data_IF_157559140779
#
_entry.id   IF_157559140779
#
_cell.length_a   1.000
_cell.length_b   1.000
_cell.length_c   1.000
_cell.angle_alpha   90.00
_cell.angle_beta   90.00
_cell.angle_gamma   90.00
#
_symmetry.space_group_name_H-M   'P 1'
#
loop_
_entity.id
_entity.type
_entity.pdbx_description
1 polymer ?
#
# COMPACT_ATOMS: atom_id res chain seq x y z
N UNK A 1 -9.00 7.20 -48.64
CA UNK A 1 -9.78 7.19 -47.63
C UNK A 1 -10.46 6.42 -46.61
N UNK A 2 -9.45 6.25 -45.41
CA UNK A 2 -9.11 5.68 -44.56
C UNK A 2 -10.35 6.43 -43.72
N UNK A 3 -10.84 5.85 -42.96
CA UNK A 3 -12.02 6.56 -41.75
C UNK A 3 -11.25 7.03 -41.14
N UNK A 4 -10.68 8.19 -40.40
CA UNK A 4 -10.77 8.52 -39.14
C UNK A 4 -11.82 8.35 -37.92
N UNK A 5 -11.95 7.03 -37.54
CA UNK A 5 -12.38 6.93 -36.44
C UNK A 5 -12.38 8.13 -35.12
N UNK A 6 -13.08 9.06 -35.06
CA UNK A 6 -13.52 10.06 -34.00
C UNK A 6 -13.31 8.90 -32.78
N UNK A 7 -11.44 9.02 -31.90
CA UNK A 7 -11.44 8.88 -30.49
C UNK A 7 -12.24 9.15 -29.44
N UNK A 8 -13.08 9.83 -29.90
CA UNK A 8 -14.21 10.39 -28.51
C UNK A 8 -15.28 9.34 -28.94
N UNK A 9 -15.60 8.86 -27.32
CA UNK A 9 -16.65 8.06 -26.71
C UNK A 9 -16.90 6.30 -27.01
N UNK A 10 -15.35 5.91 -27.11
CA UNK A 10 -15.77 4.45 -26.83
C UNK A 10 -16.48 4.14 -24.95
N UNK A 11 -16.28 5.05 -24.33
CA UNK A 11 -17.35 4.59 -23.19
C UNK A 11 -18.09 5.72 -22.59
N UNK A 12 -19.25 5.67 -22.22
CA UNK A 12 -19.98 7.06 -21.86
C UNK A 12 -19.74 7.49 -20.34
N UNK A 13 -19.59 8.53 -20.30
CA UNK A 13 -19.22 8.86 -18.49
C UNK A 13 -20.09 8.75 -17.48
N UNK A 14 -20.27 8.44 -16.20
CA UNK A 14 -21.06 8.08 -15.60
C UNK A 14 -20.77 7.21 -14.43
N UNK A 15 -21.58 6.51 -13.60
CA UNK A 15 -21.62 5.84 -12.75
C UNK A 15 -22.24 4.55 -13.61
N UNK A 16 -21.31 3.12 -13.64
CA UNK A 16 -21.44 1.91 -14.10
C UNK A 16 -20.72 0.78 -13.26
N UNK A 17 -21.07 -0.09 -13.82
CA UNK A 17 -20.77 -1.60 -13.23
C UNK A 17 -19.10 -1.84 -13.39
N UNK A 18 -18.04 -1.88 -12.76
CA UNK A 18 -17.03 -2.90 -12.72
C UNK A 18 -16.77 -3.95 -11.88
N UNK A 19 -15.66 -4.33 -12.08
CA UNK A 19 -14.96 -5.56 -11.04
C UNK A 19 -13.47 -4.81 -10.75
N UNK A 20 -13.32 -5.75 -9.52
CA UNK A 20 -11.86 -5.47 -8.87
C UNK A 20 -10.90 -7.24 -9.04
N UNK A 21 -10.13 -7.36 -9.55
CA UNK A 21 -8.96 -8.44 -9.42
C UNK A 21 -7.73 -8.44 -9.86
N UNK A 22 -7.48 -8.49 -8.71
CA UNK A 22 -5.66 -8.81 -8.89
C UNK A 22 -4.94 -7.17 -8.96
N UNK A 23 -5.16 -6.25 -7.91
CA UNK A 23 -5.07 -5.18 -8.48
C UNK A 23 -5.08 -4.58 -8.87
N UNK A 24 -6.34 -4.55 -10.04
CA UNK A 24 -7.21 -4.05 -11.05
C UNK A 24 -8.51 -3.63 -11.45
N UNK A 25 -8.79 -2.85 -11.68
CA UNK A 25 -9.72 -2.38 -12.32
C UNK A 25 -9.98 -3.00 -13.87
N UNK A 26 -11.26 -3.60 -13.72
CA UNK A 26 -11.80 -3.68 -15.43
C UNK A 26 -13.70 -3.83 -15.69
N UNK A 27 -14.12 -2.77 -16.85
CA UNK A 27 -15.31 -2.51 -16.90
C UNK A 27 -16.27 -4.23 -17.17
N UNK A 28 -17.64 -4.24 -17.56
CA UNK A 28 -18.06 -5.26 -18.17
C UNK A 28 -17.29 -5.74 -19.64
N UNK A 29 -16.87 -7.10 -19.56
CA UNK A 29 -16.36 -7.64 -20.42
C UNK A 29 -17.21 -7.65 -22.02
N UNK A 30 -16.79 -7.79 -23.05
CA UNK A 30 -17.21 -7.63 -24.14
C UNK A 30 -18.35 -9.04 -24.48
N UNK A 31 -19.35 -9.08 -25.05
CA UNK A 31 -19.88 -10.27 -25.12
C UNK A 31 -21.06 -10.66 -23.40
N UNK A 32 -20.97 -10.36 -22.11
CA UNK A 32 -21.53 -10.22 -21.79
C UNK A 32 -22.61 -8.96 -21.48
N UNK A 33 -24.06 -9.15 -20.88
CA UNK A 33 -25.38 -8.19 -21.16
C UNK A 33 -25.18 -7.33 -19.45
N UNK A 34 -24.92 -8.12 -18.55
CA UNK A 34 -24.79 -7.28 -17.30
C UNK A 34 -23.83 -8.70 -16.34
N UNK A 35 -23.55 -8.15 -15.17
CA UNK A 35 -22.90 -8.79 -13.91
C UNK A 35 -23.57 -10.31 -13.87
N UNK A 36 -24.63 -10.38 -13.92
CA UNK A 36 -25.08 -11.88 -13.42
C UNK A 36 -24.56 -12.98 -14.60
N UNK A 37 -24.73 -12.14 -15.68
CA UNK A 37 -24.23 -13.37 -16.68
C UNK A 37 -22.99 -13.56 -16.72
N UNK A 38 -21.65 -12.50 -16.59
CA UNK A 38 -20.85 -12.80 -16.51
C UNK A 38 -19.94 -13.67 -15.61
N UNK A 39 -20.54 -13.00 -13.96
CA UNK A 39 -20.29 -13.69 -12.93
C UNK A 39 -20.53 -15.71 -13.00
N UNK A 40 -21.92 -15.51 -13.53
CA UNK A 40 -22.19 -16.67 -13.91
C UNK A 40 -21.21 -18.04 -14.48
N UNK A 41 -21.10 -17.35 -15.63
CA UNK A 41 -20.28 -17.67 -17.23
C UNK A 41 -18.53 -17.95 -16.58
N UNK A 42 -18.35 -17.18 -15.29
CA UNK A 42 -16.91 -17.19 -14.75
C UNK A 42 -16.97 -18.42 -13.66
N UNK A 43 -18.25 -19.04 -13.19
CA UNK A 43 -18.42 -20.20 -12.33
C UNK A 43 -18.22 -20.98 -12.81
N UNK A 44 -18.92 -21.04 -13.93
CA UNK A 44 -19.23 -22.59 -14.83
C UNK A 44 -18.14 -22.95 -16.10
N UNK A 45 -17.65 -21.77 -16.47
CA UNK A 45 -16.97 -22.09 -16.91
C UNK A 45 -15.22 -22.57 -16.55
N UNK A 46 -15.16 -21.84 -15.21
CA UNK A 46 -13.95 -22.07 -14.59
C UNK A 46 -12.88 -21.17 -14.98
N UNK A 47 -11.79 -21.49 -14.05
CA UNK A 47 -10.41 -20.54 -14.32
C UNK A 47 -9.49 -21.90 -14.91
N UNK A 48 -8.64 -20.95 -15.81
CA UNK A 48 -7.95 -19.60 -15.97
C UNK A 48 -9.24 -19.81 -17.02
N UNK A 49 -9.68 -18.46 -16.96
CA UNK A 49 -10.88 -17.34 -17.93
C UNK A 49 -10.27 -16.42 -18.56
N UNK A 50 -9.77 -16.28 -19.99
CA UNK A 50 -9.75 -15.22 -20.61
C UNK A 50 -11.10 -14.25 -21.45
N UNK A 51 -10.94 -13.26 -20.97
CA UNK A 51 -11.93 -12.20 -21.43
C UNK A 51 -11.20 -10.91 -21.69
N UNK A 52 -11.83 -9.85 -23.10
CA UNK A 52 -11.52 -8.93 -23.58
C UNK A 52 -12.63 -7.90 -23.15
N UNK A 53 -11.74 -6.92 -22.12
CA UNK A 53 -12.74 -5.62 -20.75
C UNK A 53 -11.30 -4.38 -21.20
N UNK A 54 -11.92 -3.81 -20.76
CA UNK A 54 -11.10 -2.37 -20.65
C UNK A 54 -10.53 -2.77 -18.96
N UNK A 55 -9.72 -2.21 -19.09
CA UNK A 55 -9.13 -1.74 -17.57
C UNK A 55 -8.77 -0.66 -17.32
N UNK A 56 -9.26 -0.50 -15.67
CA UNK A 56 -9.14 0.71 -15.32
C UNK A 56 -7.91 1.45 -14.45
N UNK A 57 -7.16 2.05 -14.44
CA UNK A 57 -5.97 1.97 -13.91
C UNK A 57 -5.69 3.28 -13.12
N UNK A 58 -5.51 3.41 -12.10
CA UNK A 58 -4.66 4.43 -11.23
C UNK A 58 -3.56 4.77 -12.33
N UNK A 59 -3.39 6.32 -13.02
CA UNK A 59 -2.45 6.91 -13.53
C UNK A 59 -0.37 6.64 -12.53
N UNK A 60 -0.65 6.61 -11.33
CA UNK A 60 0.95 6.14 -11.00
C UNK A 60 1.31 4.85 -11.19
N UNK A 61 0.28 3.72 -11.35
CA UNK A 61 0.85 2.52 -11.92
C UNK A 61 1.56 2.98 -13.68
N UNK A 62 1.42 4.24 -14.19
CA UNK A 62 1.30 4.22 -15.46
C UNK A 62 2.34 4.81 -15.36
N UNK A 63 3.93 4.52 -15.53
CA UNK A 63 5.50 5.61 -15.29
C UNK A 63 5.49 6.52 -16.32
N UNK A 64 4.40 7.00 -16.61
CA UNK A 64 4.96 8.56 -17.42
C UNK A 64 4.83 9.67 -16.25
N UNK A 65 5.86 10.41 -16.84
CA UNK A 65 7.11 11.64 -16.12
C UNK A 65 5.68 12.69 -16.35
N UNK A 66 4.64 12.85 -17.01
CA UNK A 66 3.69 13.62 -16.70
C UNK A 66 2.58 13.29 -16.37
N UNK A 67 2.18 12.38 -15.37
CA UNK A 67 0.65 12.20 -14.67
C UNK A 67 0.65 13.16 -13.04
N UNK A 68 2.08 13.64 -12.92
CA UNK A 68 2.08 14.85 -12.33
C UNK A 68 1.23 15.83 -12.55
N UNK A 69 0.92 16.26 -13.69
CA UNK A 69 0.42 17.52 -14.72
C UNK A 69 -0.48 16.94 -15.62
N UNK A 70 -0.60 15.88 -15.87
CA UNK A 70 -1.71 15.10 -16.41
C UNK A 70 -3.28 15.03 -15.52
N UNK A 71 -2.87 14.52 -14.00
CA UNK A 71 -3.61 14.37 -12.87
C UNK A 71 -3.62 12.97 -12.97
N UNK A 72 -3.82 12.12 -11.78
CA UNK A 72 -3.80 11.04 -11.43
C UNK A 72 -5.32 10.93 -10.79
N UNK A 73 -5.76 10.04 -11.22
CA UNK A 73 -7.26 9.66 -10.36
C UNK A 73 -7.19 8.36 -9.67
N UNK A 74 -7.69 8.19 -8.68
CA UNK A 74 -8.20 7.49 -7.56
C UNK A 74 -9.13 6.84 -7.95
N UNK A 75 -9.66 5.34 -7.35
CA UNK A 75 -10.47 4.50 -7.66
C UNK A 75 -11.14 4.97 -6.79
N UNK A 76 -12.73 4.82 -6.59
CA UNK A 76 -13.22 4.13 -7.71
C UNK A 76 -13.86 5.28 -8.54
N UNK A 77 -13.17 5.89 -9.11
CA UNK A 77 -13.30 7.19 -9.82
C UNK A 77 -11.96 7.07 -11.27
N UNK A 78 -12.02 7.12 -12.38
CA UNK A 78 -11.51 6.80 -13.65
C UNK A 78 -11.59 8.17 -14.53
N UNK A 79 -10.70 8.32 -15.06
CA UNK A 79 -10.46 9.40 -16.20
C UNK A 79 -10.86 8.62 -17.69
N UNK A 80 -12.05 9.15 -18.52
CA UNK A 80 -12.03 8.25 -19.46
C UNK A 80 -11.24 8.69 -20.91
N UNK A 81 -10.38 9.98 -20.56
CA UNK A 81 -9.89 10.37 -21.97
C UNK A 81 -8.25 9.50 -21.22
N UNK A 82 -8.13 8.74 -20.72
CA UNK A 82 -6.75 7.95 -20.78
C UNK A 82 -7.28 6.49 -20.92
N UNK A 83 -8.55 6.25 -21.30
CA UNK A 83 -8.72 4.82 -21.89
C UNK A 83 -8.69 4.96 -23.59
N UNK A 84 -7.79 3.95 -23.75
CA UNK A 84 -7.23 3.69 -25.30
C UNK A 84 -8.07 2.64 -25.72
N UNK A 85 -8.08 1.43 -25.30
CA UNK A 85 -8.18 0.29 -25.69
C UNK A 85 -8.97 -0.63 -24.52
N UNK A 86 -9.66 -1.80 -25.37
CA UNK A 86 -10.02 -3.21 -24.33
C UNK A 86 -8.50 -3.68 -24.63
N UNK A 87 -8.37 -4.42 -23.54
CA UNK A 87 -7.17 -5.66 -23.85
C UNK A 87 -7.66 -7.04 -23.24
N UNK A 88 -7.08 -8.59 -23.57
CA UNK A 88 -7.36 -9.12 -23.43
C UNK A 88 -7.10 -9.87 -21.75
N UNK A 89 -8.04 -9.81 -20.31
CA UNK A 89 -7.76 -10.05 -19.34
C UNK A 89 -7.37 -11.94 -18.80
N UNK A 90 -6.57 -12.00 -18.29
CA UNK A 90 -7.00 -13.65 -18.02
C UNK A 90 -7.10 -13.44 -16.60
N UNK A 91 -8.05 -13.79 -15.97
CA UNK A 91 -8.61 -14.50 -14.45
C UNK A 91 -8.14 -15.89 -14.62
N UNK A 92 -7.51 -15.81 -13.50
CA UNK A 92 -7.08 -17.07 -13.02
C UNK A 92 -7.51 -17.16 -11.94
N UNK A 93 -8.56 -16.76 -10.96
CA UNK A 93 -9.24 -17.49 -9.97
C UNK A 93 -10.52 -16.97 -9.98
N UNK A 94 -11.51 -16.87 -9.89
CA UNK A 94 -13.09 -16.85 -9.91
C UNK A 94 -13.80 -15.98 -8.87
N UNK A 95 -12.92 -16.70 -7.64
CA UNK A 95 -13.70 -15.63 -6.29
C UNK A 95 -12.44 -14.87 -6.09
N UNK A 96 -11.79 -14.40 -7.01
CA UNK A 96 -11.22 -12.89 -7.11
C UNK A 96 -11.29 -11.73 -7.48
N UNK A 97 -12.37 -12.50 -8.00
CA UNK A 97 -13.24 -10.83 -8.90
C UNK A 97 -14.62 -10.40 -8.59
N UNK A 98 -14.41 -9.42 -7.58
CA UNK A 98 -15.29 -8.62 -6.98
C UNK A 98 -16.04 -7.51 -7.73
N UNK A 99 -17.41 -7.54 -7.90
CA UNK A 99 -18.00 -6.32 -8.79
C UNK A 99 -18.16 -5.64 -7.46
N UNK A 100 -17.98 -4.67 -8.54
CA UNK A 100 -17.82 -2.78 -7.99
C UNK A 100 -18.33 -2.10 -8.83
N UNK A 101 -18.82 -0.56 -8.00
CA UNK A 101 -19.00 0.97 -9.00
C UNK A 101 -18.20 1.68 -9.07
N UNK A 102 -17.80 1.76 -10.46
CA UNK A 102 -17.03 2.54 -10.93
C UNK A 102 -17.41 3.84 -11.16
N UNK A 103 -17.08 5.02 -11.37
CA UNK A 103 -17.06 6.25 -11.90
C UNK A 103 -16.57 6.86 -13.06
N UNK A 104 -16.89 6.98 -14.18
CA UNK A 104 -16.13 7.03 -15.22
C UNK A 104 -16.19 9.05 -15.67
N UNK A 105 -15.15 9.92 -15.30
CA UNK A 105 -15.20 11.16 -15.72
C UNK A 105 -14.49 11.35 -17.06
N UNK A 106 -14.56 12.48 -17.20
CA UNK A 106 -13.96 13.20 -18.30
C UNK A 106 -12.88 13.92 -17.00
N UNK A 107 -11.30 14.31 -18.03
CA UNK A 107 -10.12 15.08 -16.65
C UNK A 107 -11.05 16.33 -16.24
N UNK A 108 -12.06 16.89 -17.45
CA UNK A 108 -12.37 17.92 -16.88
C UNK A 108 -13.48 18.31 -15.51
N UNK A 109 -14.62 16.76 -15.73
CA UNK A 109 -15.36 16.57 -14.25
C UNK A 109 -14.48 16.29 -13.36
N UNK A 110 -13.32 15.73 -13.63
CA UNK A 110 -12.74 15.27 -12.45
C UNK A 110 -11.87 16.16 -11.82
N UNK A 111 -11.70 16.83 -12.26
CA UNK A 111 -10.84 18.02 -12.20
C UNK A 111 -11.67 19.32 -11.13
N UNK A 112 -12.78 19.34 -11.69
CA UNK A 112 -13.98 20.59 -11.26
C UNK A 112 -14.40 19.72 -9.62
N UNK A 113 -14.85 18.75 -9.85
CA UNK A 113 -14.65 17.86 -8.12
C UNK A 113 -13.69 18.10 -7.30
N UNK A 114 -12.54 17.49 -7.45
CA UNK A 114 -11.43 17.66 -7.01
C UNK A 114 -11.07 19.37 -6.42
N UNK A 115 -11.31 20.31 -7.73
CA UNK A 115 -10.71 21.53 -6.94
C UNK A 115 -11.69 21.49 -5.63
N UNK A 116 -13.19 21.77 -5.79
CA UNK A 116 -14.21 21.60 -4.72
C UNK A 116 -13.79 21.29 -3.88
N UNK A 117 -13.04 19.73 -3.59
CA UNK A 117 -12.89 18.99 -2.70
C UNK A 117 -11.86 19.63 -1.57
N UNK A 118 -10.64 20.26 -2.35
CA UNK A 118 -9.66 20.53 -1.78
C UNK A 118 -9.90 21.58 -1.41
N UNK A 119 -10.97 22.72 -1.69
CA UNK A 119 -10.94 23.80 -1.22
C UNK A 119 -12.01 23.48 0.25
N UNK A 120 -12.55 22.74 0.26
CA UNK A 120 -13.25 22.37 1.74
C UNK A 120 -12.33 21.31 2.48
N UNK A 121 -11.79 20.28 1.89
CA UNK A 121 -11.20 19.23 3.38
C UNK A 121 -9.62 19.64 2.93
N UNK A 122 -8.89 20.44 2.44
CA UNK A 122 -7.24 21.10 2.32
C UNK A 122 -7.16 22.69 2.32
N UNK A 123 -7.93 23.32 3.50
CA UNK A 123 -7.26 24.70 3.10
C UNK A 123 -6.18 24.74 3.93
N UNK A 124 -5.15 25.55 2.88
CA UNK A 124 -3.60 26.18 4.00
C UNK A 124 -3.12 24.75 3.99
N UNK A 125 -2.94 23.94 2.97
CA UNK A 125 -2.52 22.21 2.95
C UNK A 125 -0.29 22.58 2.98
N UNK A 126 0.04 22.17 4.20
CA UNK A 126 1.29 22.35 3.82
C UNK A 126 2.42 21.82 3.48
N UNK A 127 1.50 20.60 2.47
CA UNK A 127 2.25 20.10 1.41
C UNK A 127 2.30 21.04 0.37
N UNK A 128 1.22 21.60 -0.39
CA UNK A 128 1.17 22.02 -1.67
C UNK A 128 0.39 23.19 -1.80
N UNK A 129 0.09 23.99 -0.55
CA UNK A 129 -0.71 24.93 -0.35
C UNK A 129 -2.75 24.80 -1.14
N UNK A 130 -3.09 26.21 -0.28
CA UNK A 130 -4.76 26.07 -1.28
C UNK A 130 -4.43 26.10 -1.92
N UNK A 131 -5.63 25.57 -2.85
CA UNK A 131 -5.68 25.92 -4.50
C UNK A 131 -7.01 26.60 -4.57
N UNK A 132 -7.34 27.77 -5.57
CA UNK A 132 -8.11 28.87 -5.49
C UNK A 132 -8.87 28.38 -7.15
N UNK A 133 -9.89 29.31 -7.30
CA UNK A 133 -10.50 28.82 -8.57
C UNK A 133 -9.27 29.50 -9.99
N UNK A 134 -9.04 30.06 -9.70
CA UNK A 134 -7.63 30.81 -10.88
C UNK A 134 -6.23 29.87 -11.34
N UNK A 135 -6.55 28.77 -9.95
CA UNK A 135 -5.07 27.92 -10.03
C UNK A 135 -5.36 27.07 -11.33
N UNK A 136 -4.11 27.44 -12.18
CA UNK A 136 -4.30 26.37 -13.40
C UNK A 136 -4.00 24.68 -13.06
N UNK A 137 -3.37 24.70 -11.74
CA UNK A 137 -3.31 23.39 -11.87
C UNK A 137 -3.74 23.04 -9.95
N UNK A 138 -3.48 21.73 -10.35
CA UNK A 138 -4.24 20.56 -8.91
C UNK A 138 -3.29 20.19 -8.74
N UNK A 139 -1.49 20.13 -9.32
CA UNK A 139 -0.70 19.29 -8.75
C UNK A 139 -0.26 19.38 -7.50
N UNK A 140 -0.20 17.69 -7.46
CA UNK A 140 -0.19 17.42 -5.48
C UNK A 140 -1.07 17.07 -5.26
N UNK A 141 -1.99 17.47 -5.86
CA UNK A 141 -4.04 16.72 -4.51
C UNK A 141 -4.02 15.71 -5.43
N UNK A 142 -3.94 15.56 -6.68
CA UNK A 142 -4.50 14.07 -7.69
C UNK A 142 -4.01 12.68 -6.94
N UNK A 143 -3.01 12.76 -6.26
CA UNK A 143 -2.56 11.16 -5.81
C UNK A 143 -2.98 11.52 -4.29
N UNK A 144 -3.40 12.55 -3.69
CA UNK A 144 -3.66 12.48 -2.15
C UNK A 144 -4.83 12.11 -1.51
N UNK A 145 -5.73 13.09 -2.51
CA UNK A 145 -7.27 13.58 -1.77
C UNK A 145 -8.11 12.63 -3.07
N UNK A 146 -9.23 11.70 -2.46
CA UNK A 146 -10.37 11.12 -3.32
C UNK A 146 -11.55 11.88 -3.30
N UNK A 147 -12.12 11.02 -4.45
CA UNK A 147 -13.79 12.36 -4.72
C UNK A 147 -14.58 11.97 -3.62
N UNK A 148 -14.27 10.96 -2.62
CA UNK A 148 -14.72 10.99 -1.65
C UNK A 148 -14.48 12.05 -0.12
N UNK A 149 -13.60 12.46 -0.13
CA UNK A 149 -12.69 13.37 0.52
C UNK A 149 -11.64 13.25 1.48
N UNK A 150 -11.52 11.47 1.74
CA UNK A 150 -10.35 11.54 1.93
C UNK A 150 -9.10 11.52 1.32
N UNK A 151 -8.18 12.50 2.14
CA UNK A 151 -6.93 12.62 2.06
C UNK A 151 -6.19 11.90 3.12
N UNK A 152 -4.60 11.03 2.52
CA UNK A 152 -4.12 10.49 3.42
C UNK A 152 -2.92 10.79 3.69
N UNK A 153 -2.83 11.94 2.84
CA UNK A 153 -1.44 12.94 3.32
C UNK A 153 -2.04 14.38 4.05
N UNK A 154 -2.78 14.35 4.17
CA UNK A 154 -3.17 15.34 5.47
C UNK A 154 -2.63 15.20 6.98
N UNK A 155 -1.43 16.53 7.02
CA UNK A 155 -0.73 16.41 8.39
C UNK A 155 -1.80 17.85 9.24
N UNK A 156 -2.36 17.61 10.45
CA UNK A 156 -2.55 18.63 10.61
C UNK A 156 -2.28 19.51 11.53
N UNK A 157 -0.75 18.91 11.77
CA UNK A 157 0.38 19.23 12.85
C UNK A 157 1.41 20.17 12.24
N UNK A 158 1.43 20.46 10.88
CA UNK A 158 2.85 20.59 9.84
C UNK A 158 3.32 19.66 9.90
N UNK A 159 3.77 18.49 10.69
CA UNK A 159 4.67 17.25 10.82
C UNK A 159 4.92 16.75 9.59
N UNK A 160 6.38 16.88 8.99
CA UNK A 160 7.05 16.13 7.79
C UNK A 160 7.51 14.77 8.23
N UNK A 161 7.27 13.67 8.24
CA UNK A 161 7.98 12.43 8.88
C UNK A 161 9.11 12.20 8.49
N UNK A 162 10.45 11.77 8.91
CA UNK A 162 11.39 11.66 8.59
C UNK A 162 10.94 10.02 7.49
N UNK A 163 11.00 10.12 6.39
CA UNK A 163 10.22 8.66 5.91
C UNK A 163 11.46 7.64 5.83
N UNK A 164 10.88 6.83 6.84
CA UNK A 164 11.46 5.41 7.23
C UNK A 164 12.29 5.21 5.68
N UNK A 165 11.34 4.53 4.69
CA UNK A 165 11.46 4.65 3.00
C UNK A 165 12.73 5.18 2.36
N UNK A 166 12.92 6.51 3.13
CA UNK A 166 13.92 7.61 2.46
C UNK A 166 15.22 6.82 2.87
N UNK A 167 15.51 6.73 4.12
CA UNK A 167 16.31 5.39 4.78
C UNK A 167 16.59 4.15 4.01
N UNK A 168 15.64 3.71 3.67
CA UNK A 168 15.49 1.74 3.01
C UNK A 168 16.13 2.72 1.71
N UNK A 169 15.74 3.35 1.27
CA UNK A 169 16.57 3.64 -0.44
C UNK A 169 17.58 4.38 0.13
N UNK A 170 18.13 4.89 0.14
CA UNK A 170 19.42 5.25 0.65
C UNK A 170 20.42 3.85 1.09
N UNK A 171 19.68 3.25 1.78
CA UNK A 171 20.62 1.65 2.40
C UNK A 171 20.69 0.88 1.14
N UNK A 172 19.74 0.68 0.42
CA UNK A 172 19.78 -0.22 -0.66
C UNK A 172 20.51 0.47 -1.55
N UNK A 173 20.62 1.98 -1.84
CA UNK A 173 21.49 2.55 -2.85
C UNK A 173 23.06 1.61 -2.88
N UNK A 174 22.92 2.22 -1.33
CA UNK A 174 24.29 2.14 -0.72
C UNK A 174 24.91 0.74 -1.04
N UNK A 175 24.03 -0.26 -0.68
CA UNK A 175 23.96 -1.79 -0.72
C UNK A 175 24.65 -2.11 -2.11
N UNK A 176 23.53 -1.49 -2.79
CA UNK A 176 24.34 -1.79 -4.55
C UNK A 176 25.41 -1.18 -4.96
N UNK A 177 25.77 0.18 -4.90
CA UNK A 177 27.32 0.87 -4.81
C UNK A 177 28.01 0.30 -4.08
N UNK A 178 28.07 -0.29 -2.97
CA UNK A 178 29.39 -0.73 -2.06
C UNK A 178 29.59 -2.04 -2.31
N UNK A 179 28.91 -2.79 -2.75
CA UNK A 179 28.85 -4.56 -3.13
C UNK A 179 28.78 -4.85 -1.82
N UNK A 180 27.43 -4.31 -0.75
CA UNK A 180 27.12 -4.94 0.60
C UNK A 180 26.88 -6.82 0.53
N UNK A 181 26.44 -7.03 -0.71
CA UNK A 181 25.99 -8.55 -0.85
C UNK A 181 27.78 -9.19 -0.18
N UNK A 182 28.74 -8.72 -0.95
CA UNK A 182 30.06 -9.54 -0.77
C UNK A 182 30.76 -8.87 0.45
N UNK A 183 30.51 -7.58 1.18
CA UNK A 183 30.86 -6.89 2.13
C UNK A 183 31.12 -7.56 3.68
N UNK A 184 32.06 -7.79 4.42
CA UNK A 184 32.59 -8.04 5.92
C UNK A 184 31.14 -7.93 6.80
N UNK A 185 31.11 -8.76 7.32
CA UNK A 185 30.35 -8.42 8.32
C UNK A 185 30.11 -7.13 9.44
N UNK A 186 31.15 -6.36 9.57
CA UNK A 186 31.31 -5.40 10.10
C UNK A 186 30.78 -4.02 9.22
N UNK A 187 31.04 -4.15 8.34
CA UNK A 187 30.60 -2.97 7.22
C UNK A 187 29.55 -3.24 6.81
N UNK A 188 28.28 -4.00 6.75
CA UNK A 188 26.96 -4.01 6.77
C UNK A 188 26.32 -4.01 8.03
N UNK A 189 26.88 -4.34 9.26
CA UNK A 189 26.57 -3.90 10.45
C UNK A 189 26.55 -1.88 10.74
N UNK A 190 27.71 -1.68 9.90
CA UNK A 190 27.71 -0.16 9.87
C UNK A 190 27.06 0.57 8.99
N UNK A 191 26.47 0.12 8.09
CA UNK A 191 25.75 0.82 7.42
C UNK A 191 24.32 0.56 7.87
N UNK A 192 24.14 -0.84 8.67
CA UNK A 192 22.98 -0.47 9.23
C UNK A 192 22.65 0.53 10.09
N UNK A 193 23.60 0.87 10.99
CA UNK A 193 23.88 1.84 12.11
C UNK A 193 23.92 2.93 11.74
N UNK A 194 24.12 3.62 10.69
CA UNK A 194 24.60 5.10 9.63
C UNK A 194 23.11 4.93 9.45
N UNK A 195 22.24 3.96 8.72
CA UNK A 195 20.93 4.34 8.03
C UNK A 195 19.68 4.45 9.36
N UNK A 196 19.78 3.42 10.18
CA UNK A 196 18.55 3.13 11.16
C UNK A 196 18.95 3.29 12.27
N UNK A 197 20.45 3.53 13.03
CA UNK A 197 20.59 3.76 14.28
C UNK A 197 20.14 2.42 15.31
N UNK A 198 19.97 1.24 14.49
CA UNK A 198 20.40 0.29 14.75
C UNK A 198 21.74 -0.25 15.06
N UNK A 199 21.78 -1.05 16.76
CA UNK A 199 23.11 -1.31 17.66
C UNK A 199 23.06 -2.65 17.78
N UNK A 200 24.27 -2.98 17.75
CA UNK A 200 24.11 -4.75 18.01
C UNK A 200 25.57 -4.89 18.32
N UNK A 201 25.87 -6.23 19.40
CA UNK A 201 26.73 -6.24 20.33
C UNK A 201 27.83 -7.29 19.49
N UNK A 202 27.36 -8.14 18.30
CA UNK A 202 28.22 -8.68 17.49
C UNK A 202 27.59 -9.00 16.22
N UNK A 203 28.59 -9.84 15.45
CA UNK A 203 27.74 -9.92 14.10
C UNK A 203 28.53 -11.22 13.34
N UNK A 204 27.99 -11.91 12.95
CA UNK A 204 28.67 -13.30 11.86
C UNK A 204 28.24 -12.85 10.38
N UNK A 205 29.40 -13.31 9.76
CA UNK A 205 28.39 -13.95 8.30
C UNK A 205 28.62 -16.13 8.15
N UNK A 206 27.22 -15.99 7.98
CA UNK A 206 26.71 -17.17 7.43
C UNK A 206 26.79 -17.43 6.37
N UNK A 207 27.42 -18.42 5.85
CA UNK A 207 27.19 -18.65 4.06
C UNK A 207 27.09 -20.62 4.16
N UNK A 208 25.73 -20.95 3.61
CA UNK A 208 25.17 -22.15 3.03
C UNK A 208 24.99 -22.37 1.97
N UNK A 209 26.06 -22.81 0.92
CA UNK A 209 25.51 -22.96 -0.64
C UNK A 209 25.29 -21.09 -1.52
N UNK A 210 24.67 -20.85 -1.85
CA UNK A 210 24.51 -19.68 -2.68
C UNK A 210 23.57 -18.24 -1.09
N UNK A 211 22.80 -18.94 -0.18
CA UNK A 211 22.72 -18.63 0.75
C UNK A 211 23.16 -17.83 1.71
N UNK A 212 23.24 -16.34 2.11
CA UNK A 212 24.35 -15.47 3.14
C UNK A 212 23.32 -15.17 3.84
N UNK A 213 23.69 -15.16 5.01
CA UNK A 213 23.09 -14.63 6.50
C UNK A 213 24.03 -13.93 7.42
N UNK A 214 23.44 -12.10 7.40
CA UNK A 214 24.27 -11.33 8.70
C UNK A 214 23.58 -12.17 9.64
N UNK A 215 24.16 -12.95 10.67
CA UNK A 215 23.74 -13.10 12.13
C UNK A 215 24.31 -12.13 12.66
N UNK A 216 23.22 -11.17 13.51
CA UNK A 216 23.89 -10.69 14.63
C UNK A 216 23.25 -10.76 16.12
N UNK A 217 24.20 -10.44 16.83
CA UNK A 217 23.87 -10.86 18.17
C UNK A 217 23.36 -9.24 19.21
N UNK A 218 22.39 -9.38 19.91
CA UNK A 218 22.27 -8.60 20.84
C UNK A 218 21.74 -9.19 22.45
N UNK A 219 22.15 -8.72 23.56
CA UNK A 219 22.47 -8.44 24.66
C UNK A 219 21.31 -8.38 25.17
N UNK A 220 19.88 -7.96 25.00
CA UNK A 220 18.99 -7.04 25.50
C UNK A 220 17.70 -7.33 23.71
N UNK A 221 17.16 -8.16 24.05
CA UNK A 221 16.02 -8.68 23.05
C UNK A 221 15.03 -7.51 23.16
N UNK A 222 15.06 -6.69 22.66
CA UNK A 222 14.06 -5.62 21.66
C UNK A 222 13.13 -5.98 20.66
N UNK A 223 11.69 -6.42 20.91
CA UNK A 223 10.91 -6.37 19.88
C UNK A 223 10.62 -5.51 18.97
N UNK A 224 11.18 -3.98 19.17
CA UNK A 224 11.17 -3.14 17.88
C UNK A 224 12.70 -3.06 17.12
N UNK A 225 13.31 -3.71 17.51
CA UNK A 225 14.88 -3.84 17.30
C UNK A 225 14.90 -5.22 15.90
N UNK A 226 13.96 -6.21 16.97
CA UNK A 226 13.67 -7.77 15.46
C UNK A 226 12.40 -7.12 14.89
N UNK A 227 11.39 -6.34 14.90
CA UNK A 227 10.81 -6.31 14.10
C UNK A 227 11.72 -5.00 12.65
N UNK A 228 12.45 -4.26 13.04
CA UNK A 228 12.95 -3.22 12.01
C UNK A 228 14.30 -3.86 11.33
N UNK A 229 14.71 -5.12 12.18
CA UNK A 229 15.89 -6.16 11.62
C UNK A 229 15.21 -6.83 10.65
N UNK A 230 14.06 -7.25 10.64
CA UNK A 230 13.02 -8.14 9.98
C UNK A 230 12.69 -7.43 9.00
N UNK A 231 12.46 -6.16 9.00
CA UNK A 231 12.23 -4.93 8.06
C UNK A 231 13.56 -5.38 6.98
N UNK A 232 14.31 -4.44 7.41
CA UNK A 232 15.37 -4.33 6.73
C UNK A 232 15.97 -5.61 5.76
N UNK A 233 15.66 -7.03 6.14
CA UNK A 233 15.81 -8.01 5.85
C UNK A 233 15.11 -8.40 4.68
N UNK A 234 13.80 -8.07 4.82
CA UNK A 234 12.60 -8.19 3.82
C UNK A 234 12.78 -7.41 2.65
N UNK A 235 13.51 -5.96 3.18
CA UNK A 235 13.60 -5.09 2.05
C UNK A 235 15.08 -5.52 1.16
N UNK A 236 15.87 -5.83 1.75
CA UNK A 236 17.21 -6.39 0.95
C UNK A 236 17.12 -7.70 0.12
N UNK A 237 16.24 -8.73 0.83
CA UNK A 237 15.72 -9.92 -0.14
C UNK A 237 14.79 -9.47 -1.05
N UNK A 238 14.11 -8.61 -1.27
CA UNK A 238 13.05 -8.39 -2.26
C UNK A 238 13.79 -7.28 -3.67
N UNK A 239 14.55 -6.81 -2.68
CA UNK A 239 15.18 -5.35 -4.01
C UNK A 239 16.03 -5.67 -4.28
N UNK A 240 17.14 -5.86 -3.56
CA UNK A 240 18.62 -6.37 -3.88
C UNK A 240 18.90 -7.83 -3.86
N UNK A 241 19.13 -8.58 -3.10
CA UNK A 241 19.30 -9.85 -3.36
C UNK A 241 18.74 -10.90 -2.46
N UNK A 242 17.64 -11.66 -3.46
CA UNK A 242 16.80 -12.83 -2.69
C UNK A 242 17.82 -14.00 -2.03
N UNK A 243 18.80 -14.09 -2.27
CA UNK A 243 19.63 -15.28 -1.27
C UNK A 243 20.43 -14.57 0.39
N UNK A 244 20.01 -13.34 0.38
CA UNK A 244 20.81 -12.77 1.19
C UNK A 244 19.79 -12.02 2.26
N UNK A 245 20.16 -12.31 3.80
CA UNK A 245 19.18 -12.42 4.86
C UNK A 245 19.88 -11.81 5.94
N UNK A 246 19.23 -11.35 7.06
CA UNK A 246 19.89 -10.32 8.13
C UNK A 246 19.11 -11.25 9.56
N UNK A 247 19.45 -11.56 9.86
CA UNK A 247 18.90 -12.01 11.78
C UNK A 247 19.61 -11.74 12.46
N UNK A 248 18.48 -11.83 13.84
CA UNK A 248 19.20 -11.63 15.38
C UNK A 248 19.41 -13.34 15.61
N UNK A 249 20.19 -13.28 16.34
CA UNK A 249 21.06 -15.00 16.77
C UNK A 249 19.66 -15.45 18.05
N UNK A 250 18.81 -16.54 17.65
CA UNK A 250 18.13 -16.70 18.75
C UNK A 250 16.98 -16.06 18.60
N UNK A 251 16.37 -15.29 17.57
CA UNK A 251 15.30 -14.14 17.54
C UNK A 251 13.94 -15.41 17.58
N UNK A 252 13.08 -15.41 17.57
CA UNK A 252 11.71 -16.30 17.44
C UNK A 252 10.91 -15.06 16.91
N UNK A 253 9.97 -15.70 16.43
CA UNK A 253 8.26 -14.92 15.32
C UNK A 253 8.06 -14.25 16.85
N UNK A 254 7.77 -12.91 16.17
CA UNK A 254 7.02 -11.82 17.07
C UNK A 254 5.31 -12.84 17.28
N UNK A 255 5.47 -12.97 18.82
CA UNK A 255 4.34 -13.13 19.15
C UNK A 255 3.03 -11.98 19.15
N UNK A 256 1.90 -11.83 18.31
CA UNK A 256 1.16 -10.75 18.42
C UNK A 256 0.63 -9.83 19.51
N UNK A 257 0.32 -10.62 21.05
CA UNK A 257 -0.31 -10.81 22.33
C UNK A 257 0.63 -10.09 22.69
N UNK A 258 2.33 -10.38 22.41
CA UNK A 258 3.22 -9.70 23.11
C UNK A 258 3.22 -8.28 21.84
N UNK A 259 3.13 -8.19 21.50
CA UNK A 259 2.83 -6.63 20.27
C UNK A 259 1.70 -6.04 20.84
N UNK A 260 0.31 -6.60 20.85
CA UNK A 260 -0.90 -6.11 21.45
C UNK A 260 -0.71 -5.06 23.15
N UNK A 261 0.29 -5.99 23.64
CA UNK A 261 0.05 -5.57 25.21
C UNK A 261 1.19 -4.24 25.39
N UNK A 262 2.42 -4.09 23.89
CA UNK A 262 2.79 -2.55 24.01
C UNK A 262 1.94 -1.59 23.32
N UNK A 263 1.30 -2.13 22.90
CA UNK A 263 0.19 -0.95 22.08
C UNK A 263 -1.05 -0.61 23.20
N UNK A 264 -1.43 -1.17 24.50
CA UNK A 264 -2.18 -1.04 25.15
C UNK A 264 -2.22 0.68 25.59
N UNK A 265 -2.79 1.59 26.50
CA UNK A 265 -3.32 2.68 26.97
C UNK A 265 -1.37 2.82 27.91
N UNK A 266 -1.33 1.77 28.94
CA UNK A 266 -0.30 1.98 30.07
C UNK A 266 0.95 1.86 28.88
N UNK A 267 1.29 1.68 27.97
CA UNK A 267 2.29 1.21 27.26
C UNK A 267 2.50 1.74 26.11
N UNK A 268 1.66 1.97 25.64
CA UNK A 268 1.89 3.20 24.39
C UNK A 268 3.13 4.15 23.87
N UNK A 269 2.97 4.61 25.01
CA UNK A 269 3.94 6.13 25.46
C UNK A 269 5.19 5.87 25.16
N UNK A 270 6.23 4.73 25.45
CA UNK A 270 7.08 4.56 25.03
C UNK A 270 7.30 3.88 23.81
N UNK A 271 6.24 3.05 23.19
CA UNK A 271 6.19 2.52 21.96
C UNK A 271 6.00 3.79 20.90
N UNK A 272 5.79 4.85 21.24
CA UNK A 272 4.79 6.48 20.07
C UNK A 272 6.66 6.86 20.47
N UNK A 273 7.36 6.53 20.97
CA UNK A 273 8.52 7.49 21.40
C UNK A 273 9.88 6.43 20.13
N UNK A 274 9.64 5.52 20.16
CA UNK A 274 10.06 4.32 19.62
C UNK A 274 9.64 4.91 17.94
N UNK A 275 8.17 4.67 17.50
CA UNK A 275 7.84 4.87 16.25
C UNK A 275 7.69 6.37 15.57
N UNK A 276 8.15 7.55 16.60
CA UNK A 276 8.72 8.55 16.39
C UNK A 276 9.71 8.94 15.78
N UNK A 277 10.39 8.40 16.62
CA UNK A 277 12.52 7.86 15.91
C UNK A 277 12.89 7.70 14.33
N UNK A 278 11.32 6.56 13.85
CA UNK A 278 11.71 6.10 12.97
C UNK A 278 10.80 6.46 11.88
N UNK A 279 9.84 7.57 12.05
CA UNK A 279 8.76 7.62 11.62
C UNK A 279 7.77 6.98 10.84
N UNK A 280 7.37 5.47 12.12
CA UNK A 280 7.04 4.54 11.18
C UNK A 280 5.50 4.87 11.91
N UNK A 281 4.28 3.56 11.60
CA UNK A 281 3.15 3.12 12.38
C UNK A 281 3.23 1.59 12.76
N UNK A 282 2.23 1.46 13.54
CA UNK A 282 2.18 0.07 13.57
C UNK A 282 0.44 -0.14 13.09
N UNK A 283 0.17 -1.24 12.38
CA UNK A 283 -1.18 -1.38 11.51
C UNK A 283 -1.77 -2.96 12.55
N UNK A 284 -2.58 -2.76 13.25
CA UNK A 284 -3.38 -3.97 13.49
C UNK A 284 -4.75 -4.59 12.42
N UNK A 285 -4.39 -5.59 11.87
CA UNK A 285 -5.50 -5.71 10.86
C UNK A 285 -6.13 -7.33 11.35
N UNK A 286 -8.12 -7.00 11.24
CA UNK A 286 -8.61 -8.25 11.81
C UNK A 286 -9.55 -8.11 10.77
N UNK A 287 -9.97 -9.48 10.46
CA UNK A 287 -10.61 -9.95 9.32
C UNK A 287 -11.58 -11.14 9.88
N UNK A 288 -12.53 -12.04 8.86
CA UNK A 288 -13.33 -12.57 9.16
C UNK A 288 -12.12 -14.32 9.30
N UNK A 289 -12.77 -15.04 9.73
CA UNK A 289 -12.37 -16.08 10.32
C UNK A 289 -12.12 -17.25 8.76
N UNK A 290 -11.00 -17.56 8.74
CA UNK A 290 -11.23 -18.54 7.20
C UNK A 290 -10.91 -17.57 5.97
N UNK A 291 -10.42 -16.71 6.10
CA UNK A 291 -10.22 -15.60 5.58
C UNK A 291 -7.73 -15.53 5.17
N UNK A 292 -7.58 -16.41 5.90
CA UNK A 292 -5.99 -16.05 6.33
C UNK A 292 -5.45 -16.24 5.09
N UNK A 293 -5.31 -17.46 4.39
CA UNK A 293 -4.85 -17.36 3.26
C UNK A 293 -4.89 -16.42 2.13
N UNK A 294 -6.08 -15.99 1.79
CA UNK A 294 -6.42 -14.71 0.91
C UNK A 294 -5.16 -13.37 1.70
N UNK A 295 -5.83 -13.11 3.16
CA UNK A 295 -4.90 -11.81 3.52
C UNK A 295 -3.68 -12.53 3.38
N UNK A 296 -2.61 -13.53 3.54
CA UNK A 296 -1.58 -13.33 3.21
C UNK A 296 -0.64 -13.56 2.06
N UNK A 297 -1.42 -13.93 1.06
CA UNK A 297 -1.47 -13.55 -0.51
C UNK A 297 -1.49 -12.06 -0.54
N UNK A 298 -2.60 -11.60 -0.40
CA UNK A 298 -2.44 -9.88 -0.04
C UNK A 298 -1.09 -9.34 0.97
N UNK A 299 -0.81 -9.64 2.06
CA UNK A 299 0.06 -9.21 2.60
C UNK A 299 1.45 -9.66 2.21
N UNK A 300 1.53 -10.49 1.23
CA UNK A 300 2.79 -10.73 0.83
C UNK A 300 3.15 -9.87 -0.53
N UNK A 301 2.05 -9.48 -0.80
CA UNK A 301 2.21 -8.56 -2.10
C UNK A 301 2.69 -7.04 -1.59
N UNK A 302 1.99 -6.70 -0.25
CA UNK A 302 2.14 -5.61 0.29
C UNK A 302 3.65 -5.34 1.02
N UNK A 303 4.48 -6.31 1.25
CA UNK A 303 5.78 -6.86 1.94
C UNK A 303 6.73 -6.52 0.43
N UNK A 304 6.68 -7.26 -0.64
CA UNK A 304 7.15 -6.97 -1.88
C UNK A 304 7.09 -5.36 -2.50
N UNK A 305 5.73 -4.75 -2.20
CA UNK A 305 5.81 -2.76 -2.48
C UNK A 305 6.62 -2.30 -1.41
N UNK A 306 7.18 -2.77 0.12
CA UNK A 306 7.92 -2.34 0.70
C UNK A 306 7.04 -1.63 1.70
N UNK A 307 5.47 -1.78 1.34
CA UNK A 307 4.46 -0.94 2.46
C UNK A 307 4.50 -1.42 3.98
N UNK A 308 4.10 -2.54 3.81
CA UNK A 308 3.94 -3.27 5.36
C UNK A 308 5.21 -4.24 5.29
N UNK A 309 5.14 -4.49 6.68
CA UNK A 309 5.43 -6.19 7.54
C UNK A 309 4.91 -6.72 8.63
N UNK A 310 4.95 -7.60 7.97
CA UNK A 310 3.95 -8.41 9.28
C UNK A 310 5.16 -8.66 10.23
N UNK A 311 4.75 -8.31 11.63
CA UNK A 311 5.11 -8.55 12.62
C UNK A 311 4.46 -9.16 13.92
N UNK A 312 3.59 -10.07 13.07
CA UNK A 312 2.85 -11.07 14.13
C UNK A 312 1.72 -11.53 13.39
N UNK A 313 1.66 -12.58 13.69
CA UNK A 313 0.14 -13.45 12.98
C UNK A 313 -0.40 -14.25 13.97
N UNK A 314 -1.58 -13.61 13.97
CA UNK A 314 -2.60 -15.03 14.75
C UNK A 314 -4.09 -15.33 13.50
N UNK A 315 -4.59 -16.18 14.21
CA UNK A 315 -6.46 -16.39 13.20
C UNK A 315 -6.94 -14.84 13.26
N UNK A 316 -7.84 -15.17 11.82
CA UNK A 316 -8.39 -13.52 11.85
C UNK A 316 -7.50 -11.86 12.25
N UNK A 317 -6.25 -12.26 12.03
CA UNK A 317 -5.54 -11.19 12.82
C UNK A 317 -3.86 -11.27 12.31
N UNK A 318 -3.61 -9.69 12.18
CA UNK A 318 -2.46 -9.46 11.70
C UNK A 318 -1.84 -8.20 12.15
N UNK A 319 -0.41 -8.12 12.76
CA UNK A 319 0.09 -6.89 13.24
C UNK A 319 1.21 -6.52 12.45
N UNK A 320 1.21 -5.60 11.76
CA UNK A 320 2.16 -5.03 10.53
C UNK A 320 3.31 -3.37 11.02
N UNK A 321 4.18 -3.80 10.97
CA UNK A 321 4.88 -2.25 10.77
C UNK A 321 4.79 -1.91 9.25
N UNK A 322 4.37 -0.15 9.42
CA UNK A 322 3.89 0.57 8.13
C UNK A 322 4.90 1.53 8.01
N UNK A 323 5.15 1.72 6.54
CA UNK A 323 6.83 1.75 6.32
C UNK A 323 6.23 3.67 5.72
N UNK A 324 5.54 3.81 5.24
CA UNK A 324 4.61 5.37 4.91
C UNK A 324 3.01 5.12 4.78
N UNK A 325 2.50 5.37 5.73
CA UNK A 325 1.11 5.28 6.54
C UNK A 325 0.26 5.56 5.69
N UNK A 326 0.35 6.62 4.79
CA UNK A 326 0.02 7.81 3.61
C UNK A 326 -0.74 6.51 2.43
N UNK A 327 0.89 6.25 2.06
CA UNK A 327 0.56 4.83 0.72
C UNK A 327 0.19 3.66 1.47
N UNK A 328 0.47 3.11 2.31
CA UNK A 328 -0.38 1.80 2.69
C UNK A 328 -1.63 2.59 2.89
N UNK A 329 -2.66 3.11 3.68
CA UNK A 329 -3.58 3.37 3.68
C UNK A 329 -4.39 3.71 2.01
N UNK A 330 -3.62 4.20 1.21
CA UNK A 330 -4.38 4.64 -0.21
C UNK A 330 -4.29 3.20 -0.67
N UNK A 331 -3.40 2.13 -0.53
CA UNK A 331 -3.09 1.04 -0.91
C UNK A 331 -4.50 -0.09 -0.61
N UNK A 332 -4.87 -0.12 0.55
CA UNK A 332 -6.20 -0.37 1.32
C UNK A 332 -7.35 -0.11 1.08
N UNK A 333 -7.10 1.31 0.19
CA UNK A 333 -8.24 1.85 -0.21
C UNK A 333 -8.83 1.53 -1.41
N UNK A 334 -7.12 1.43 -2.38
CA UNK A 334 -7.40 0.62 -3.61
C UNK A 334 -7.75 -0.44 -3.49
N UNK A 335 -7.28 -1.52 -2.77
CA UNK A 335 -8.05 -2.75 -2.65
C UNK A 335 -8.63 -3.48 -1.70
N UNK A 336 -9.97 -1.93 -1.80
CA UNK A 336 -10.90 -2.58 -0.52
C UNK A 336 -12.20 -3.41 -1.17
N UNK A 337 -12.30 -3.19 -2.65
CA UNK A 337 -13.72 -4.70 -2.42
C UNK A 337 -12.95 -5.88 -2.00
N UNK A 338 -11.64 -5.97 -2.06
CA UNK A 338 -11.25 -7.54 -1.07
C UNK A 338 -11.15 -7.53 -0.35
N UNK A 339 -10.71 -6.30 0.47
CA UNK A 339 -10.61 -6.37 1.72
C UNK A 339 -11.87 -6.06 2.55
N UNK A 340 -12.66 -5.61 1.97
CA UNK A 340 -14.51 -5.63 2.24
C UNK A 340 -15.32 -6.74 2.30
N UNK A 341 -14.62 -7.82 1.49
CA UNK A 341 -15.43 -8.77 1.47
C UNK A 341 -15.02 -9.65 2.59
N UNK A 342 -13.44 -9.55 2.89
CA UNK A 342 -12.95 -10.24 3.79
C UNK A 342 -13.44 -9.93 5.36
N UNK A 343 -14.35 -8.87 5.50
CA UNK A 343 -14.61 -7.78 6.70
C UNK A 343 -13.21 -7.01 7.39
N UNK A 344 -12.45 -7.08 7.05
CA UNK A 344 -11.51 -6.41 7.20
C UNK A 344 -11.16 -5.14 7.64
N UNK A 345 -10.67 -4.71 8.91
CA UNK A 345 -10.51 -3.65 9.41
C UNK A 345 -9.41 -3.39 10.16
N UNK A 346 -8.31 -2.02 10.02
CA UNK A 346 -7.28 -1.57 10.17
C UNK A 346 -7.30 -0.85 11.47
N UNK A 347 -6.82 -1.00 12.48
CA UNK A 347 -6.50 0.02 13.65
C UNK A 347 -4.65 0.70 13.42
N UNK A 348 -4.24 1.46 13.13
CA UNK A 348 -3.28 2.38 12.91
C UNK A 348 -2.33 3.01 14.40
N UNK A 349 -1.96 2.63 14.95
CA UNK A 349 -0.92 3.40 15.70
C UNK A 349 0.22 4.02 15.48
N UNK A 350 0.02 5.40 15.31
CA UNK A 350 1.28 6.58 15.17
C UNK A 350 1.83 7.08 16.22
N UNK A 351 2.58 8.16 16.20
CA UNK A 351 3.41 8.72 16.97
C UNK A 351 2.65 9.11 17.96
N UNK A 352 1.41 9.97 17.51
CA UNK A 352 0.40 11.00 18.70
C UNK A 352 -0.51 10.61 18.56
N UNK A 353 -1.16 9.76 18.02
CA UNK A 353 -2.69 8.74 17.82
C UNK A 353 -3.23 7.52 17.64
N UNK A 354 -4.04 7.06 18.16
CA UNK A 354 -4.81 5.67 17.50
C UNK A 354 -6.16 5.99 16.49
N UNK A 355 -5.90 5.80 15.18
CA UNK A 355 -7.06 5.65 14.57
C UNK A 355 -7.31 4.34 13.80
N UNK A 356 -8.67 3.76 14.17
CA UNK A 356 -9.34 2.74 13.33
C UNK A 356 -9.93 3.28 11.88
N UNK A 357 -10.15 2.13 11.08
CA UNK A 357 -10.61 2.56 9.99
C UNK A 357 -11.37 1.13 9.83
N UNK A 358 -12.62 1.43 9.44
CA UNK A 358 -13.34 0.40 8.27
C UNK A 358 -13.03 0.60 7.44
N UNK A 359 -12.03 -0.66 6.40
CA UNK A 359 -11.63 -0.65 4.92
C UNK A 359 -12.94 -0.48 4.24
N UNK A 360 -12.68 0.35 3.02
CA UNK A 360 -13.72 0.87 2.07
C UNK A 360 -13.27 1.93 1.26
N UNK A 361 -14.24 2.29 0.62
CA UNK A 361 -13.84 3.66 -0.66
C UNK A 361 -13.57 5.06 0.20
N UNK A 362 -14.62 5.14 1.20
CA UNK A 362 -14.77 6.22 1.75
C UNK A 362 -14.08 6.43 3.45
N UNK A 363 -13.29 5.02 3.54
CA UNK A 363 -12.00 4.74 4.68
C UNK A 363 -12.42 5.35 6.21
N UNK A 364 -13.99 4.89 6.00
CA UNK A 364 -14.45 5.48 7.69
C UNK A 364 -13.87 5.55 8.94
N UNK A 365 -13.36 6.71 9.43
CA UNK A 365 -12.80 6.62 10.76
C UNK A 365 -14.07 5.99 11.84
N UNK A 366 -13.53 4.74 12.47
CA UNK A 366 -14.48 4.27 13.88
C UNK A 366 -14.07 4.96 14.74
N UNK A 367 -14.99 6.05 15.56
CA UNK A 367 -14.93 6.56 16.93
C UNK A 367 -13.92 5.06 17.77
N UNK A 368 -13.41 5.41 18.86
CA UNK A 368 -13.18 4.94 19.66
C UNK A 368 -14.17 3.93 20.80
N UNK A 369 -14.22 3.04 20.77
CA UNK A 369 -15.32 2.39 21.62
C UNK A 369 -15.06 2.96 23.22
N UNK A 370 -16.38 3.78 23.81
CA UNK A 370 -15.91 4.41 25.11
C UNK A 370 -16.09 3.33 25.98
#
# INVERSE_FOLDING_TARGET
MFGLFSKKNLFPSGVQTGFYYRYGYFLLPAGYQDISQFLTALKQKGTPMQVDTVVLEEDWQVKKRSSYELGVSIAPYFITDYINSTVTLNIEDADDVYPVMVELLTQKEYNQRLRTLVKDYCPGCDRFGSVTEKDSSLSGHFGEISLDGVCFYRTEDGYVPRKFMLQVLRFLNAWQFADLSNAPADRVVREIREHFGLEYDGARLAIEGEKRSLVLSADSRDDFRTMLTALVSGMVRTRVDENYEILIDGAEAIDPDAMLARLNPENIAETRATLKKFGLSIGVMTYNEGCDDKMDDFMLDMQGKGLALICGDGPGMRVYLLTDTPEVLRWFRYCSPELSAMGAKITVFDETDVTRYRIGFEMAREKPEA
#
